data_IF_781686029152
#
_entry.id   IF_781686029152
#
_cell.length_a   1.000
_cell.length_b   1.000
_cell.length_c   1.000
_cell.angle_alpha   90.00
_cell.angle_beta   90.00
_cell.angle_gamma   90.00
#
_symmetry.space_group_name_H-M   'P 1'
#
loop_
_entity.id
_entity.type
_entity.pdbx_description
1 polymer ?
#
# COMPACT_ATOMS: atom_id res chain seq x y z
N UNK A 1 11.68 -9.31 -20.57
CA UNK A 1 10.62 -7.82 -20.84
C UNK A 1 9.52 -7.89 -19.63
N UNK A 2 9.61 -6.96 -18.53
CA UNK A 2 8.79 -6.73 -17.77
C UNK A 2 7.27 -6.46 -18.55
N UNK A 3 6.32 -7.19 -18.11
CA UNK A 3 5.27 -7.67 -18.63
C UNK A 3 4.60 -6.62 -18.11
N UNK A 4 4.12 -5.70 -19.20
CA UNK A 4 2.96 -4.08 -18.77
C UNK A 4 1.62 -4.59 -18.32
N UNK A 5 1.68 -4.10 -17.15
CA UNK A 5 0.55 -4.27 -16.52
C UNK A 5 -0.59 -3.35 -17.17
N UNK A 6 -1.93 -3.83 -17.71
CA UNK A 6 -2.73 -3.57 -18.43
C UNK A 6 -3.28 -2.45 -17.07
N UNK A 7 -3.72 -3.03 -15.91
CA UNK A 7 -4.09 -1.77 -14.50
C UNK A 7 -3.19 -0.71 -15.00
N UNK A 8 -2.33 -0.65 -15.31
CA UNK A 8 -1.38 0.78 -15.46
C UNK A 8 -1.32 1.56 -16.86
N UNK A 9 -2.01 0.91 -17.63
CA UNK A 9 -2.50 1.69 -19.08
C UNK A 9 -3.52 2.92 -19.50
N UNK A 10 -3.26 3.80 -20.26
CA UNK A 10 -4.63 4.33 -20.45
C UNK A 10 -5.46 4.34 -20.98
N UNK A 11 -5.23 3.22 -21.61
CA UNK A 11 -5.70 2.27 -22.09
C UNK A 11 -7.08 0.92 -21.58
N UNK A 12 -6.86 1.06 -20.80
CA UNK A 12 -7.49 0.09 -19.70
C UNK A 12 -9.37 0.76 -19.49
N UNK A 13 -10.02 -0.07 -20.26
CA UNK A 13 -11.52 -0.21 -19.93
C UNK A 13 -11.58 -0.85 -18.60
N UNK A 14 -11.55 -1.12 -17.79
CA UNK A 14 -11.93 -1.11 -16.24
C UNK A 14 -13.03 0.22 -15.55
N UNK A 15 -14.16 -0.43 -15.31
CA UNK A 15 -15.01 0.33 -14.88
C UNK A 15 -15.08 0.22 -13.17
N UNK A 16 -15.09 1.21 -12.64
CA UNK A 16 -15.55 0.88 -10.89
C UNK A 16 -16.36 2.65 -10.46
N UNK A 17 -16.91 2.41 -8.91
CA UNK A 17 -17.33 3.88 -8.84
C UNK A 17 -16.50 4.31 -7.50
N UNK A 18 -15.91 5.47 -7.81
CA UNK A 18 -14.76 6.08 -7.21
C UNK A 18 -14.85 6.14 -5.66
N UNK A 19 -14.50 5.72 -4.56
CA UNK A 19 -14.76 5.59 -3.11
C UNK A 19 -15.40 6.92 -2.71
N UNK A 20 -13.82 8.01 -3.08
CA UNK A 20 -13.99 9.25 -3.00
C UNK A 20 -14.96 10.29 -3.15
N UNK A 21 -15.57 9.87 -4.31
CA UNK A 21 -16.25 11.32 -4.83
C UNK A 21 -17.68 10.24 -5.67
N UNK A 22 -18.11 9.45 -5.17
CA UNK A 22 -19.16 8.36 -5.74
C UNK A 22 -19.55 8.21 -7.19
N UNK A 23 -18.15 9.17 -7.79
CA UNK A 23 -19.01 8.77 -9.33
C UNK A 23 -18.18 7.53 -10.36
N UNK A 24 -18.80 7.09 -11.07
CA UNK A 24 -18.65 6.00 -11.68
C UNK A 24 -16.86 6.66 -12.65
N UNK A 25 -16.30 5.84 -13.08
CA UNK A 25 -15.13 6.14 -13.68
C UNK A 25 -13.71 5.11 -14.19
N UNK A 26 -13.43 5.68 -15.16
CA UNK A 26 -12.22 4.48 -15.81
C UNK A 26 -11.07 4.55 -15.24
N UNK A 27 -10.45 3.34 -15.11
CA UNK A 27 -8.90 3.07 -14.63
C UNK A 27 -7.95 3.85 -15.61
N UNK A 28 -8.25 3.50 -17.00
CA UNK A 28 -7.36 4.04 -18.17
C UNK A 28 -7.46 6.16 -17.98
N UNK A 29 -8.39 6.40 -17.41
CA UNK A 29 -8.62 8.37 -17.42
C UNK A 29 -7.74 8.78 -15.52
N UNK A 30 -8.24 7.46 -14.75
CA UNK A 30 -7.48 7.84 -13.08
C UNK A 30 -6.21 7.59 -13.75
N UNK A 31 -5.59 6.47 -14.23
CA UNK A 31 -4.02 6.38 -14.78
C UNK A 31 -3.36 7.44 -15.73
N UNK A 32 -4.20 8.22 -17.15
CA UNK A 32 -4.08 9.18 -17.21
C UNK A 32 -4.21 10.61 -16.79
N UNK A 33 -4.55 11.00 -15.48
CA UNK A 33 -4.81 12.13 -14.87
C UNK A 33 -3.55 11.38 -13.66
N UNK A 34 -3.20 10.45 -13.41
CA UNK A 34 -2.00 10.42 -12.62
C UNK A 34 -0.92 10.54 -13.46
N UNK A 35 -0.52 10.10 -14.38
CA UNK A 35 0.89 10.61 -14.80
C UNK A 35 0.79 11.69 -15.54
N UNK A 36 -0.39 12.99 -15.93
CA UNK A 36 -0.36 14.37 -15.99
C UNK A 36 0.03 14.81 -14.77
N UNK A 37 -0.28 14.75 -13.70
CA UNK A 37 -0.41 15.07 -12.23
C UNK A 37 1.27 15.07 -11.98
N UNK A 38 1.92 13.51 -11.87
CA UNK A 38 2.98 13.14 -12.03
C UNK A 38 4.16 14.24 -12.68
N UNK A 39 3.76 14.12 -13.72
CA UNK A 39 4.59 15.23 -14.74
C UNK A 39 5.17 16.77 -14.17
N UNK A 40 4.30 17.12 -13.04
CA UNK A 40 4.19 18.41 -12.99
C UNK A 40 3.20 18.81 -13.61
N UNK A 41 2.34 18.62 -14.37
CA UNK A 41 1.34 19.46 -15.07
C UNK A 41 0.22 19.69 -14.19
N UNK A 42 -0.19 20.77 -14.69
CA UNK A 42 -1.19 21.05 -13.74
C UNK A 42 -2.41 21.16 -14.75
N UNK A 43 -3.66 20.94 -14.00
CA UNK A 43 -4.87 20.86 -14.65
C UNK A 43 -5.51 21.89 -14.24
N UNK A 44 -6.97 22.67 -14.37
CA UNK A 44 -7.65 23.79 -14.48
C UNK A 44 -9.49 22.53 -13.55
N UNK A 45 -9.19 21.62 -14.06
CA UNK A 45 -10.40 20.78 -13.82
C UNK A 45 -10.22 19.35 -12.81
N UNK A 46 -10.92 18.68 -11.99
CA UNK A 46 -10.66 17.88 -11.28
C UNK A 46 -9.26 18.18 -10.00
N UNK A 47 -9.68 19.16 -9.46
CA UNK A 47 -9.19 19.74 -8.24
C UNK A 47 -9.32 18.98 -6.96
N UNK A 48 -10.44 18.37 -6.79
CA UNK A 48 -10.60 17.36 -6.07
C UNK A 48 -9.28 15.76 -5.80
N UNK A 49 -9.54 15.56 -7.13
CA UNK A 49 -8.85 14.29 -7.49
C UNK A 49 -7.06 14.77 -7.86
N UNK A 50 -6.55 15.66 -8.02
CA UNK A 50 -5.17 16.51 -7.73
C UNK A 50 -4.95 16.21 -6.59
N UNK A 51 -5.71 16.99 -5.14
CA UNK A 51 -5.62 16.42 -4.28
C UNK A 51 -5.45 15.10 -3.64
N UNK A 52 -6.38 14.25 -3.54
CA UNK A 52 -6.56 13.29 -3.42
C UNK A 52 -5.23 12.36 -4.20
N UNK A 53 -4.38 12.49 -5.35
CA UNK A 53 -3.60 12.30 -5.31
C UNK A 53 -2.27 12.50 -5.09
N UNK A 54 -1.95 13.60 -4.71
CA UNK A 54 -1.08 14.37 -4.22
C UNK A 54 -0.95 13.92 -2.77
N UNK A 55 -2.25 13.75 -1.94
CA UNK A 55 -1.92 13.40 -0.36
C UNK A 55 -2.22 11.75 -0.34
N UNK A 56 -1.93 10.81 -1.68
CA UNK A 56 -2.33 8.96 -1.33
C UNK A 56 -3.25 8.95 -1.11
N UNK A 57 -4.45 9.68 -1.13
CA UNK A 57 -5.77 9.42 -0.72
C UNK A 57 -6.25 8.60 -1.97
N UNK A 58 -5.91 8.58 -3.28
CA UNK A 58 -6.37 8.26 -4.21
C UNK A 58 -6.26 6.78 -4.03
N UNK A 59 -6.73 5.82 -4.77
CA UNK A 59 -7.29 4.71 -4.82
C UNK A 59 -6.19 4.26 -6.14
N UNK A 60 -6.45 4.92 -7.58
CA UNK A 60 -5.41 4.65 -8.30
C UNK A 60 -4.58 4.82 -8.01
N UNK A 61 -3.42 6.02 -7.59
CA UNK A 61 -1.99 6.49 -7.27
C UNK A 61 -1.76 5.19 -6.31
N UNK A 62 -2.96 4.97 -5.53
CA UNK A 62 -2.35 3.72 -4.04
C UNK A 62 -1.99 2.27 -5.37
N UNK A 63 -2.34 1.90 -5.97
CA UNK A 63 -2.63 0.93 -6.92
C UNK A 63 -1.03 0.85 -7.32
N UNK A 64 -0.82 1.74 -8.27
CA UNK A 64 0.36 2.24 -8.79
C UNK A 64 1.62 1.78 -7.66
N UNK A 65 1.45 2.66 -6.78
CA UNK A 65 2.55 2.27 -5.20
C UNK A 65 2.38 0.53 -4.50
N UNK A 66 1.20 0.08 -5.05
CA UNK A 66 1.20 -1.46 -4.64
C UNK A 66 2.17 -2.09 -5.42
N UNK A 67 2.26 -2.12 -6.73
CA UNK A 67 3.11 -2.90 -7.50
C UNK A 67 4.35 -2.33 -7.83
N UNK A 68 4.96 -1.12 -7.23
CA UNK A 68 6.01 -0.37 -7.47
C UNK A 68 6.73 -1.03 -6.13
N UNK A 69 6.05 -0.97 -5.13
CA UNK A 69 6.61 -1.22 -3.91
C UNK A 69 6.32 -2.56 -3.42
N UNK A 70 5.25 -2.99 -3.33
CA UNK A 70 4.82 -4.57 -2.90
C UNK A 70 5.34 -5.63 -3.95
N UNK A 71 6.00 -5.22 -5.34
CA UNK A 71 6.58 -6.58 -5.88
C UNK A 71 5.53 -7.49 -6.94
N UNK A 72 4.36 -6.93 -6.51
CA UNK A 72 3.19 -7.50 -6.73
C UNK A 72 2.90 -7.44 -8.58
N UNK A 73 3.68 -7.14 -8.64
CA UNK A 73 3.41 -7.92 -10.31
C UNK A 73 2.80 -8.34 -11.30
N UNK A 74 2.29 -10.09 -10.61
CA UNK A 74 1.72 -10.94 -11.02
C UNK A 74 0.37 -10.91 -10.97
N UNK A 75 -0.37 -9.57 -10.34
CA UNK A 75 -1.70 -9.39 -10.02
C UNK A 75 -2.12 -8.21 -10.74
N UNK A 76 -2.71 -8.66 -11.79
CA UNK A 76 -3.64 -7.28 -12.94
C UNK A 76 -4.79 -7.04 -11.99
N UNK A 77 -5.43 -6.97 -11.52
CA UNK A 77 -6.89 -7.50 -10.78
C UNK A 77 -7.83 -6.22 -11.54
N UNK A 78 -7.42 -4.91 -11.71
CA UNK A 78 -8.19 -3.82 -12.69
C UNK A 78 -7.64 -3.76 -13.68
N UNK A 79 -6.82 -4.70 -14.70
CA UNK A 79 -6.79 -5.15 -16.08
C UNK A 79 -7.81 -5.66 -16.63
N UNK A 80 -8.17 -4.28 -17.45
CA UNK A 80 -9.56 -4.81 -19.02
C UNK A 80 -8.92 -3.79 -19.97
N UNK A 81 -8.80 -5.41 -21.42
CA UNK A 81 -8.84 -4.74 -22.56
C UNK A 81 -10.39 -4.55 -23.30
N UNK A 82 -11.13 -5.30 -22.55
CA UNK A 82 -12.88 -4.99 -23.01
C UNK A 82 -13.07 -4.01 -21.95
N UNK A 83 -14.87 -3.45 -22.16
CA UNK A 83 -15.12 -3.20 -20.83
C UNK A 83 -15.55 -4.12 -19.50
N UNK A 84 -15.39 -3.82 -18.45
CA UNK A 84 -15.77 -4.40 -17.43
C UNK A 84 -16.15 -3.71 -16.29
N UNK A 85 -16.70 -3.87 -15.63
CA UNK A 85 -17.64 -3.37 -14.87
C UNK A 85 -16.93 -4.18 -13.26
N UNK A 86 -16.14 -3.62 -12.36
CA UNK A 86 -15.82 -4.33 -10.76
C UNK A 86 -15.67 -3.16 -9.79
N UNK A 87 -14.81 -4.04 -8.22
CA UNK A 87 -14.86 -3.72 -7.61
C UNK A 87 -13.38 -3.01 -7.28
N UNK A 88 -13.06 -2.34 -6.02
CA UNK A 88 -11.66 -2.07 -6.23
C UNK A 88 -11.50 -2.93 -5.12
N UNK A 89 -9.85 -4.01 -4.58
CA UNK A 89 -9.63 -4.73 -4.05
C UNK A 89 -9.61 -4.51 -2.81
N UNK A 90 -9.95 -4.88 -1.77
CA UNK A 90 -9.44 -4.79 -0.54
C UNK A 90 -8.63 -4.16 0.10
N UNK A 91 -6.74 -4.51 -0.54
CA UNK A 91 -5.68 -3.90 -0.23
C UNK A 91 -5.59 -2.59 -0.57
N UNK A 92 -6.06 -2.40 -1.55
CA UNK A 92 -6.10 -0.84 -1.75
C UNK A 92 -7.46 0.18 -1.38
N UNK A 93 -8.27 -0.34 -1.25
CA UNK A 93 -9.07 0.68 0.24
C UNK A 93 -8.09 0.75 1.45
N UNK A 94 -7.98 -0.66 1.95
CA UNK A 94 -7.23 -0.44 3.55
C UNK A 94 -6.48 0.39 3.16
N UNK A 95 -5.33 0.49 2.00
CA UNK A 95 -4.21 2.03 2.04
C UNK A 95 -4.73 3.05 1.99
N UNK A 96 -5.86 3.53 1.41
CA UNK A 96 -6.31 4.60 1.28
C UNK A 96 -7.50 5.26 2.40
N UNK A 97 -7.53 4.42 3.02
CA UNK A 97 -8.88 4.47 4.37
C UNK A 97 -8.49 5.35 5.36
N UNK A 98 -7.50 5.33 5.63
CA UNK A 98 -6.71 6.40 6.62
C UNK A 98 -6.15 7.76 5.90
N UNK A 99 -6.19 8.03 5.08
CA UNK A 99 -5.27 8.47 4.38
C UNK A 99 -5.69 10.01 5.07
N UNK A 100 -5.19 11.00 5.69
CA UNK A 100 -5.61 12.43 6.21
C UNK A 100 -4.78 13.31 4.86
N UNK A 101 -6.08 14.35 4.52
CA UNK A 101 -5.84 15.53 3.36
C UNK A 101 -5.47 16.68 4.50
N UNK A 102 -3.85 17.37 3.56
CA UNK A 102 -3.93 18.57 4.88
C UNK A 102 -4.59 19.61 3.96
N UNK A 103 -5.04 20.31 5.13
CA UNK A 103 -5.78 21.22 4.58
C UNK A 103 -4.52 22.88 3.92
N UNK A 104 -3.57 22.32 3.57
CA UNK A 104 -2.21 23.09 2.88
C UNK A 104 -2.80 22.96 1.47
N UNK A 105 -2.79 21.46 1.60
CA UNK A 105 -3.11 21.05 -0.46
C UNK A 105 -4.50 21.25 -0.59
N UNK A 106 -5.63 21.47 0.33
CA UNK A 106 -6.63 21.89 -0.09
C UNK A 106 -6.84 23.45 -0.62
N UNK A 107 -6.11 24.09 -0.24
CA UNK A 107 -6.07 25.13 -0.05
C UNK A 107 -5.30 25.81 -1.24
N UNK A 108 -4.28 25.04 -1.47
CA UNK A 108 -3.57 25.89 -2.83
C UNK A 108 -4.34 24.95 -4.06
N UNK A 109 -4.99 24.10 -3.97
CA UNK A 109 -5.96 23.76 -5.24
C UNK A 109 -7.33 23.96 -5.79
N UNK A 110 -7.81 25.50 -5.24
CA UNK A 110 -8.99 26.04 -5.03
C UNK A 110 -10.09 24.71 -4.80
N UNK A 111 -9.92 23.96 -4.53
CA UNK A 111 -11.39 22.75 -4.12
C UNK A 111 -12.52 23.40 -3.62
N UNK A 112 -13.74 23.05 -4.00
CA UNK A 112 -14.39 23.39 -3.97
C UNK A 112 -15.14 23.15 -3.02
N UNK A 113 -16.21 23.75 -1.78
CA UNK A 113 -16.33 23.43 -0.84
C UNK A 113 -17.13 21.86 -0.98
N UNK A 114 -18.05 21.49 -1.82
CA UNK A 114 -18.87 20.16 -2.18
C UNK A 114 -17.46 18.79 -2.31
N UNK A 115 -16.43 19.82 -2.85
CA UNK A 115 -15.54 18.28 -3.25
C UNK A 115 -14.69 18.33 -2.24
N UNK A 116 -14.25 19.21 -1.42
CA UNK A 116 -14.06 19.20 0.21
C UNK A 116 -14.70 18.47 0.87
N UNK A 117 -16.08 18.69 1.09
CA UNK A 117 -16.92 17.84 2.30
C UNK A 117 -16.83 16.22 1.57
N UNK A 118 -16.86 15.85 0.31
CA UNK A 118 -16.54 14.59 -0.24
C UNK A 118 -15.19 14.08 0.28
N UNK A 119 -14.06 14.91 0.13
CA UNK A 119 -12.44 14.44 0.48
C UNK A 119 -12.32 14.09 2.03
N UNK A 120 -12.78 14.70 2.57
CA UNK A 120 -13.05 14.75 4.01
C UNK A 120 -13.87 13.46 4.93
N UNK A 121 -14.74 13.17 4.35
CA UNK A 121 -15.77 12.38 4.20
C UNK A 121 -15.78 10.85 4.09
N UNK A 122 -14.41 10.78 3.03
CA UNK A 122 -14.12 9.30 1.97
C UNK A 122 -13.71 8.54 2.80
N UNK A 123 -13.40 8.38 4.21
CA UNK A 123 -13.00 7.71 4.62
C UNK A 123 -13.83 6.51 5.09
N UNK A 124 -14.99 6.99 5.71
CA UNK A 124 -16.37 6.54 6.23
C UNK A 124 -16.85 5.79 4.93
N UNK A 125 -17.03 6.38 3.64
CA UNK A 125 -17.61 5.36 2.24
C UNK A 125 -16.58 4.32 1.94
N UNK A 126 -14.85 4.50 2.05
CA UNK A 126 -14.04 3.66 1.98
C UNK A 126 -14.62 2.43 2.88
N UNK A 127 -14.23 2.83 4.11
CA UNK A 127 -14.50 1.69 5.30
C UNK A 127 -16.26 0.41 4.84
N UNK A 128 -17.35 1.79 4.37
CA UNK A 128 -18.40 0.55 4.07
C UNK A 128 -17.83 0.01 2.62
N UNK A 129 -17.02 0.46 1.85
CA UNK A 129 -17.22 -0.76 0.54
C UNK A 129 -16.05 -2.10 0.80
N UNK A 130 -15.04 -1.21 2.07
CA UNK A 130 -14.15 -2.11 2.54
C UNK A 130 -14.91 -3.88 3.02
N UNK A 131 -16.36 -3.53 3.16
CA UNK A 131 -16.69 -5.00 4.04
C UNK A 131 -17.52 -5.78 2.43
N UNK A 132 -17.30 -5.35 1.32
CA UNK A 132 -17.84 -5.91 0.23
C UNK A 132 -17.10 -6.12 -1.08
N UNK A 133 -15.61 -5.70 -0.61
CA UNK A 133 -14.45 -5.55 -1.15
C UNK A 133 -13.95 -7.07 -1.73
N UNK A 134 -13.50 -7.26 -2.99
CA UNK A 134 -12.90 -8.43 -3.27
C UNK A 134 -11.38 -8.43 -2.46
N UNK A 135 -10.91 -9.54 -1.86
CA UNK A 135 -9.50 -10.00 -1.97
C UNK A 135 -9.92 -9.66 0.32
N UNK A 136 -8.62 -10.42 0.65
CA UNK A 136 -8.14 -9.88 1.87
C UNK A 136 -7.22 -8.50 1.99
N UNK A 137 -8.09 -8.10 2.76
CA UNK A 137 -6.84 -6.41 3.50
C UNK A 137 -6.24 -7.07 4.29
N UNK A 138 -4.73 -6.22 3.89
CA UNK A 138 -3.92 -6.41 4.87
C UNK A 138 -3.89 -6.19 6.13
N UNK A 139 -3.32 -6.92 7.03
CA UNK A 139 -3.34 -6.91 9.11
C UNK A 139 -2.81 -5.38 8.60
N UNK A 140 -4.20 -4.53 9.74
CA UNK A 140 -3.51 -3.29 9.96
C UNK A 140 -2.38 -3.01 11.29
N UNK A 141 -1.59 -2.11 11.23
CA UNK A 141 -0.77 -2.04 12.31
C UNK A 141 -1.32 -2.26 13.39
N UNK A 142 -2.57 -1.66 13.93
CA UNK A 142 -3.04 -1.85 15.07
C UNK A 142 -4.01 -2.85 15.31
N UNK A 143 -3.54 -3.95 14.47
CA UNK A 143 -4.19 -4.98 15.01
C UNK A 143 -2.86 -6.10 15.06
N UNK A 144 -2.84 -5.68 16.61
CA UNK A 144 -1.85 -6.60 17.60
C UNK A 144 -2.35 -8.26 17.37
N UNK A 145 -1.07 -8.24 16.57
CA UNK A 145 -1.48 -9.81 16.41
C UNK A 145 -0.52 -10.39 17.76
N UNK A 146 -0.84 -10.90 18.98
CA UNK A 146 0.42 -11.19 19.88
C UNK A 146 1.04 -12.60 18.94
N UNK A 147 2.62 -12.87 19.25
CA UNK A 147 3.23 -13.35 19.01
C UNK A 147 3.06 -14.97 19.11
N UNK A 148 2.54 -15.20 18.36
CA UNK A 148 2.54 -17.04 18.28
C UNK A 148 3.56 -17.35 19.47
N UNK A 149 3.09 -18.08 20.39
CA UNK A 149 4.31 -18.39 21.41
C UNK A 149 4.69 -19.83 20.54
N UNK A 150 5.93 -19.46 20.09
CA UNK A 150 6.73 -20.76 19.53
C UNK A 150 7.23 -21.74 20.59
N UNK A 151 6.56 -23.07 20.85
CA UNK A 151 6.92 -24.01 21.32
C UNK A 151 8.77 -23.86 21.74
N UNK A 152 9.09 -23.81 23.00
CA UNK A 152 10.46 -23.58 22.65
C UNK A 152 11.25 -24.81 22.20
N UNK A 153 12.48 -24.51 21.47
CA UNK A 153 13.36 -25.84 20.64
C UNK A 153 13.53 -26.77 21.76
N UNK A 154 13.25 -27.51 21.42
CA UNK A 154 13.95 -29.27 22.87
C UNK A 154 15.04 -28.49 22.97
N UNK A 155 16.19 -28.57 24.23
CA UNK A 155 17.49 -28.14 25.26
C UNK A 155 18.16 -28.70 23.73
N UNK A 156 19.42 -28.19 23.37
CA UNK A 156 20.14 -28.55 22.60
C UNK A 156 21.58 -29.59 23.55
N UNK A 157 21.76 -30.68 23.17
CA UNK A 157 22.50 -31.86 24.17
C UNK A 157 23.37 -31.15 24.08
N UNK A 158 24.06 -31.41 25.73
CA UNK A 158 25.34 -30.66 25.87
C UNK A 158 26.84 -30.42 25.00
N UNK A 159 26.88 -29.64 24.66
CA UNK A 159 28.75 -29.02 23.89
C UNK A 159 29.26 -29.36 24.82
N UNK A 160 30.50 -29.89 24.09
CA UNK A 160 31.60 -30.49 25.11
C UNK A 160 32.52 -29.05 24.66
N UNK A 161 33.21 -28.71 26.44
CA UNK A 161 34.03 -27.21 26.41
C UNK A 161 34.98 -26.69 25.56
N UNK A 162 35.01 -25.74 25.17
CA UNK A 162 35.90 -25.41 23.95
C UNK A 162 37.37 -25.23 25.12
N UNK A 163 38.38 -25.24 24.35
CA UNK A 163 40.19 -24.99 24.83
C UNK A 163 39.81 -23.94 25.38
N UNK A 164 39.13 -23.28 25.75
CA UNK A 164 39.16 -21.24 26.03
C UNK A 164 39.05 -21.44 27.45
N UNK A 165 37.51 -22.25 27.48
CA UNK A 165 37.13 -22.77 28.67
C UNK A 165 37.90 -23.38 29.51
N UNK A 166 38.31 -24.17 29.33
CA UNK A 166 39.74 -25.46 29.91
C UNK A 166 40.69 -24.63 30.51
N UNK A 167 41.20 -23.12 29.46
CA UNK A 167 42.36 -22.52 30.12
C UNK A 167 42.12 -21.77 31.01
N UNK A 168 40.52 -21.17 30.80
CA UNK A 168 40.17 -20.01 32.10
C UNK A 168 39.82 -20.85 33.81
N UNK A 169 40.05 -22.48 33.98
CA UNK A 169 39.70 -23.09 35.23
C UNK A 169 40.75 -23.87 35.91
N UNK A 170 42.51 -23.63 34.51
CA UNK A 170 43.52 -24.75 34.76
C UNK A 170 44.54 -22.93 35.32
N UNK A 171 43.75 -21.94 35.13
CA UNK A 171 45.25 -20.74 34.94
C UNK A 171 46.37 -20.64 34.75
N UNK A 172 46.52 -21.44 33.53
CA UNK A 172 47.31 -21.53 32.90
C UNK A 172 47.37 -20.72 31.19
N UNK A 173 47.56 -19.34 31.20
CA UNK A 173 47.89 -18.29 30.43
C UNK A 173 48.66 -18.51 29.62
N UNK A 174 49.57 -19.16 29.23
CA UNK A 174 50.49 -19.61 28.10
C UNK A 174 49.83 -20.42 27.41
N UNK A 175 49.01 -21.41 27.30
CA UNK A 175 48.38 -21.76 26.33
C UNK A 175 47.02 -21.31 25.62
N UNK A 176 46.82 -20.00 25.94
CA UNK A 176 45.74 -18.81 25.47
C UNK A 176 46.37 -17.68 24.45
N UNK A 177 47.02 -18.01 24.50
CA UNK A 177 48.33 -17.04 23.44
C UNK A 177 48.85 -17.70 22.11
N UNK A 178 48.78 -18.70 22.18
CA UNK A 178 49.54 -19.65 21.30
C UNK A 178 48.83 -20.27 20.15
N UNK A 179 47.02 -19.97 20.74
CA UNK A 179 46.44 -20.20 19.33
C UNK A 179 45.57 -19.80 18.86
#
# INVERSE_FOLDING_TARGET
MAQQLITLSATNKFTFTCPIFDAKTSMGSCMKLRDIIWKGQGIDKRQGCQVAMKCGKCPAAALVSLHIYNNNWDNDFHGATEPKEGKLHAAVLAKVENVMIQDSVLNKHGVSAAERSLLLSASDRIRVQLKTAPGEAPARASDYTPPRRQKPPAAPTKAQPSKLEQAAQTGDLAAAISA
#
